data_IF_569026019438
#
_entry.id   IF_569026019438
#
_cell.length_a   1.000
_cell.length_b   1.000
_cell.length_c   1.000
_cell.angle_alpha   90.00
_cell.angle_beta   90.00
_cell.angle_gamma   90.00
#
_symmetry.space_group_name_H-M   'P 1'
#
loop_
_entity.id
_entity.type
_entity.pdbx_description
1 polymer ?
#
# COMPACT_ATOMS: atom_id res chain seq x y z
N UNK A 1 -13.15 5.32 8.17
CA UNK A 1 -12.20 4.10 7.32
C UNK A 1 -13.29 2.85 6.50
N UNK A 2 -13.99 3.50 5.50
CA UNK A 2 -14.75 2.13 4.93
C UNK A 2 -13.70 1.63 3.97
N UNK A 3 -14.46 0.53 3.85
CA UNK A 3 -13.19 -0.37 3.13
C UNK A 3 -13.45 0.03 1.49
N UNK A 4 -12.33 0.62 0.59
CA UNK A 4 -12.86 1.21 -0.75
C UNK A 4 -12.97 -0.43 -0.89
N UNK A 5 -13.77 -0.71 -1.96
CA UNK A 5 -14.15 -2.22 -2.63
C UNK A 5 -13.18 -2.93 -3.18
N UNK A 6 -11.96 -1.97 -3.67
CA UNK A 6 -10.73 -2.31 -3.93
C UNK A 6 -9.88 -3.14 -2.91
N UNK A 7 -10.26 -3.23 -1.72
CA UNK A 7 -9.08 -4.08 -0.38
C UNK A 7 -10.22 -5.03 0.45
N UNK A 8 -9.37 -6.15 0.10
CA UNK A 8 -10.37 -7.47 0.76
C UNK A 8 -9.15 -8.03 1.36
N UNK A 9 -10.26 -8.12 2.61
CA UNK A 9 -9.34 -8.65 4.19
C UNK A 9 -9.46 -10.32 3.80
N UNK A 10 -8.12 -10.69 3.84
CA UNK A 10 -8.22 -12.89 3.57
C UNK A 10 -8.14 -12.83 5.26
N UNK A 11 -9.32 -13.34 6.02
CA UNK A 11 -9.19 -13.66 7.42
C UNK A 11 -8.29 -15.14 7.46
N UNK A 12 -7.85 -16.18 6.23
CA UNK A 12 -7.28 -17.43 6.51
C UNK A 12 -5.88 -17.18 6.36
N UNK A 13 -5.32 -15.56 5.68
CA UNK A 13 -3.92 -15.48 5.76
C UNK A 13 -3.57 -14.49 6.12
N UNK A 14 -4.52 -13.73 7.05
CA UNK A 14 -4.44 -12.40 7.65
C UNK A 14 -3.90 -11.33 6.93
N UNK A 15 -3.96 -11.65 5.48
CA UNK A 15 -3.40 -10.44 4.16
C UNK A 15 -4.69 -9.52 3.86
N UNK A 16 -4.35 -8.05 3.15
CA UNK A 16 -5.29 -7.34 2.75
C UNK A 16 -4.83 -7.56 1.02
N UNK A 17 -5.53 -7.80 0.28
CA UNK A 17 -5.50 -8.10 -1.18
C UNK A 17 -6.40 -6.51 -1.49
N UNK A 18 -5.26 -5.96 -2.21
CA UNK A 18 -5.65 -4.43 -2.76
C UNK A 18 -5.39 -5.02 -4.33
N UNK A 19 -5.97 -5.71 -5.00
CA UNK A 19 -5.79 -6.24 -6.19
C UNK A 19 -4.20 -6.57 -7.19
N UNK A 20 -3.67 -5.42 -6.94
CA UNK A 20 -2.25 -5.64 -7.36
C UNK A 20 -1.05 -5.92 -6.46
N UNK A 21 -0.89 -6.11 -4.95
CA UNK A 21 0.04 -6.59 -4.21
C UNK A 21 -1.11 -6.96 -2.76
N UNK A 22 -0.53 -8.04 -2.16
CA UNK A 22 -0.75 -8.40 -0.71
C UNK A 22 0.05 -7.85 0.35
N UNK A 23 -0.84 -7.08 0.94
CA UNK A 23 -0.31 -6.26 2.17
C UNK A 23 -0.18 -6.90 3.64
N UNK A 24 0.61 -7.12 4.22
CA UNK A 24 0.34 -7.24 5.36
C UNK A 24 -0.03 -6.69 6.51
N UNK A 25 -0.79 -6.10 7.16
CA UNK A 25 -0.81 -5.28 8.42
C UNK A 25 -0.07 -5.30 10.06
N UNK A 26 0.65 -6.43 10.02
CA UNK A 26 1.40 -6.66 10.72
C UNK A 26 2.51 -6.49 11.04
N UNK A 27 3.16 -6.19 9.69
CA UNK A 27 4.39 -5.48 9.16
C UNK A 27 3.93 -4.39 8.64
N UNK A 28 3.06 -4.19 8.42
CA UNK A 28 2.98 -2.57 7.75
C UNK A 28 3.50 -2.73 6.09
N UNK A 29 3.91 -3.66 5.30
CA UNK A 29 4.31 -3.59 4.27
C UNK A 29 3.48 -4.78 3.22
N UNK A 30 4.07 -4.19 2.27
CA UNK A 30 3.47 -5.08 1.13
C UNK A 30 4.72 -6.30 0.61
N UNK A 31 3.94 -7.88 0.32
CA UNK A 31 4.69 -8.86 0.36
C UNK A 31 5.64 -9.02 -0.85
N UNK A 32 5.25 -8.11 -2.12
CA UNK A 32 5.55 -8.22 -3.26
C UNK A 32 6.02 -6.86 -3.31
N UNK A 33 7.50 -6.61 -4.08
CA UNK A 33 7.63 -5.05 -4.87
C UNK A 33 6.94 -4.87 -5.48
N UNK A 34 6.35 -3.38 -5.61
CA UNK A 34 5.51 -2.96 -6.47
C UNK A 34 6.37 -3.09 -8.11
N UNK A 35 5.35 -3.01 -8.94
CA UNK A 35 6.07 -3.05 -10.39
C UNK A 35 6.49 -1.82 -10.83
N UNK A 36 5.54 -0.72 -10.27
CA UNK A 36 6.22 0.83 -10.49
C UNK A 36 6.90 1.26 -9.69
N UNK A 37 8.10 1.86 -10.11
CA UNK A 37 8.97 3.09 -9.51
C UNK A 37 8.20 4.56 -9.57
N UNK A 38 7.98 5.67 -8.93
CA UNK A 38 7.08 6.04 -8.68
C UNK A 38 7.47 7.61 -9.53
N UNK A 39 8.63 7.78 -8.92
CA UNK A 39 9.91 8.66 -8.78
C UNK A 39 10.98 8.38 -8.42
N UNK A 40 11.89 7.67 -9.46
CA UNK A 40 12.92 7.04 -9.27
C UNK A 40 14.14 8.01 -8.70
N UNK A 41 13.81 9.74 -8.80
CA UNK A 41 14.86 10.60 -8.58
C UNK A 41 14.00 10.90 -6.67
N UNK A 42 13.22 10.26 -5.95
CA UNK A 42 12.40 10.12 -4.81
C UNK A 42 13.28 9.25 -4.17
N UNK A 43 14.42 9.01 -3.36
CA UNK A 43 14.44 7.63 -3.30
C UNK A 43 13.80 7.06 -1.94
N UNK A 44 12.58 7.89 -1.35
CA UNK A 44 11.55 7.39 -0.72
C UNK A 44 10.97 5.98 -1.49
N UNK A 45 10.62 6.43 -2.72
CA UNK A 45 10.06 5.35 -3.76
C UNK A 45 10.61 4.35 -3.93
N UNK A 46 11.85 4.26 -4.03
CA UNK A 46 12.83 2.93 -3.88
C UNK A 46 12.48 2.22 -2.92
N UNK A 47 12.24 2.28 -1.85
CA UNK A 47 11.35 1.43 -1.21
C UNK A 47 9.82 0.64 -1.73
N UNK A 48 9.94 -0.59 -2.87
CA UNK A 48 8.80 -0.66 -3.23
C UNK A 48 7.48 -1.70 -2.21
N UNK A 49 7.99 -2.16 -1.18
CA UNK A 49 7.46 -2.72 -0.65
C UNK A 49 6.82 -2.01 0.71
N UNK A 50 7.19 -0.85 0.54
CA UNK A 50 6.37 0.29 1.68
C UNK A 50 4.91 0.76 1.68
N UNK A 51 4.04 0.41 2.61
CA UNK A 51 2.65 1.27 1.93
C UNK A 51 2.54 2.66 2.21
N UNK A 52 1.63 3.30 1.79
CA UNK A 52 1.74 4.77 1.61
C UNK A 52 2.71 5.49 1.95
N UNK A 53 4.09 5.22 1.11
CA UNK A 53 5.50 6.35 1.57
C UNK A 53 6.02 5.92 3.13
N UNK A 54 5.58 4.77 4.03
CA UNK A 54 5.78 4.89 5.63
C UNK A 54 5.15 5.67 6.47
N UNK A 55 4.23 6.50 5.65
CA UNK A 55 3.32 7.62 6.39
C UNK A 55 1.77 7.12 6.18
N UNK A 56 1.13 6.27 6.90
CA UNK A 56 -0.43 6.50 6.13
C UNK A 56 -0.86 6.92 7.20
N UNK A 57 -0.74 8.03 8.05
CA UNK A 57 -1.26 9.10 9.14
C UNK A 57 -2.02 10.01 7.29
N UNK A 58 -0.84 10.47 6.75
CA UNK A 58 -1.17 11.58 5.76
C UNK A 58 -1.85 10.59 4.15
N UNK A 59 -1.36 9.42 4.29
CA UNK A 59 -1.36 8.47 2.82
C UNK A 59 -1.94 7.79 3.11
N UNK A 60 -2.41 7.66 1.51
CA UNK A 60 -3.51 6.02 1.95
C UNK A 60 -3.05 5.60 0.29
N UNK A 61 -2.63 4.16 -0.15
CA UNK A 61 -2.55 3.46 -1.62
C UNK A 61 -3.64 2.95 -1.68
N UNK A 62 -4.79 3.13 -2.27
CA UNK A 62 -6.03 2.72 -2.58
C UNK A 62 -5.58 1.05 -3.54
N UNK A 63 -5.02 1.54 -4.51
CA UNK A 63 -5.00 0.67 -5.32
C UNK A 63 -3.38 -0.87 -5.08
N UNK A 64 -2.91 -0.11 -4.06
CA UNK A 64 -1.70 -0.73 -3.63
C UNK A 64 -0.64 -0.43 -5.07
N UNK A 65 -0.35 1.03 -5.28
CA UNK A 65 0.56 1.11 -6.23
C UNK A 65 1.10 1.93 -6.46
N UNK A 66 -0.52 3.12 -6.21
CA UNK A 66 -0.10 4.40 -5.94
C UNK A 66 -0.37 4.94 -4.40
N UNK A 67 0.01 6.04 -3.78
CA UNK A 67 -0.66 6.61 -2.81
C UNK A 67 -0.93 8.19 -3.12
N UNK A 68 -2.01 8.19 -2.30
CA UNK A 68 -2.60 9.66 -2.92
C UNK A 68 -2.93 10.15 -1.28
N UNK A 69 -2.44 11.69 -1.42
CA UNK A 69 -3.35 12.50 -0.05
C UNK A 69 -4.35 12.35 0.08
N UNK A 70 -4.73 11.59 1.69
CA UNK A 70 -5.98 11.77 2.32
C UNK A 70 -5.88 13.28 2.93
N UNK A 71 -7.19 13.92 2.61
CA UNK A 71 -7.54 14.99 2.65
C UNK A 71 -8.10 15.15 3.96
N UNK A 72 -7.17 16.28 4.75
CA UNK A 72 -6.70 17.06 6.12
C UNK A 72 -8.01 17.38 6.36
#
# INVERSE_FOLDING_TARGET
>A
MYPSPDQEYDDELGFYNYGARLYDPVLGKFLSADSIVQAPDDPQTLNRYSYARNNPIIYTDPSGNFFIIDDI
#
